data_IF_439206189941
#
_entry.id   IF_439206189941
#
_cell.length_a   1.000
_cell.length_b   1.000
_cell.length_c   1.000
_cell.angle_alpha   90.00
_cell.angle_beta   90.00
_cell.angle_gamma   90.00
#
_symmetry.space_group_name_H-M   'P 1'
#
loop_
_entity.id
_entity.type
_entity.pdbx_description
1 polymer ?
#
# COMPACT_ATOMS: atom_id res chain seq x y z
N UNK A 1 5.99 14.25 -22.58
CA UNK A 1 6.70 15.00 -21.66
C UNK A 1 5.11 15.19 -20.76
N UNK A 2 5.68 15.32 -19.68
CA UNK A 2 4.81 14.75 -17.68
C UNK A 2 4.07 16.07 -18.10
N UNK A 3 2.21 15.67 -17.73
CA UNK A 3 1.19 16.69 -17.98
C UNK A 3 0.83 17.52 -16.51
N UNK A 4 2.16 17.13 -15.36
CA UNK A 4 2.14 16.97 -14.06
C UNK A 4 3.35 16.89 -13.70
N UNK A 5 3.67 17.88 -12.46
CA UNK A 5 5.32 17.74 -12.03
C UNK A 5 5.12 17.71 -10.30
N UNK A 6 5.94 16.92 -9.70
CA UNK A 6 5.55 16.59 -8.03
C UNK A 6 6.05 17.78 -7.67
N UNK A 7 5.78 18.64 -6.75
CA UNK A 7 7.15 19.95 -6.00
C UNK A 7 6.36 19.22 -4.42
N UNK A 8 7.84 20.13 -3.75
CA UNK A 8 7.78 20.14 -2.32
C UNK A 8 6.26 19.64 -1.44
N UNK A 9 5.48 18.50 -0.93
CA UNK A 9 4.67 18.29 -0.25
C UNK A 9 4.65 19.34 1.29
N UNK A 10 2.96 19.79 1.61
CA UNK A 10 3.41 20.55 2.91
C UNK A 10 2.48 19.97 3.31
N UNK A 11 2.10 20.12 5.01
CA UNK A 11 0.85 20.14 5.78
C UNK A 11 -0.22 20.80 6.14
N UNK A 12 -1.44 20.49 5.85
CA UNK A 12 -2.99 21.67 5.97
C UNK A 12 -3.03 22.45 7.44
N UNK A 13 -3.17 21.25 8.16
CA UNK A 13 -3.44 21.58 9.57
C UNK A 13 -2.36 21.31 10.50
N UNK A 14 -2.22 22.47 11.18
CA UNK A 14 -1.84 22.76 12.29
C UNK A 14 -2.65 22.99 13.40
N UNK A 15 -2.02 21.82 14.75
CA UNK A 15 -2.17 21.86 15.98
C UNK A 15 -1.83 22.71 17.04
N UNK A 16 -2.21 24.11 17.64
CA UNK A 16 -1.32 24.72 18.51
C UNK A 16 -2.16 24.33 20.28
N UNK A 17 -0.97 23.46 21.06
CA UNK A 17 -1.57 24.05 22.50
C UNK A 17 -0.55 24.79 23.30
N UNK A 18 -0.71 25.42 24.13
CA UNK A 18 -0.27 25.86 25.21
C UNK A 18 1.03 25.16 25.65
N UNK A 19 2.22 25.14 25.72
CA UNK A 19 3.58 24.76 26.29
C UNK A 19 3.48 24.78 27.52
N UNK A 20 3.79 23.28 28.29
CA UNK A 20 3.86 22.59 29.65
C UNK A 20 4.58 23.49 30.25
N UNK A 21 5.93 24.07 30.24
CA UNK A 21 6.85 24.84 31.04
C UNK A 21 6.21 26.66 31.39
N UNK A 22 5.24 27.17 30.71
CA UNK A 22 4.83 28.39 31.34
C UNK A 22 3.80 28.60 30.00
N UNK A 23 2.17 28.01 30.53
CA UNK A 23 0.78 27.85 29.91
C UNK A 23 0.42 29.48 29.43
N UNK A 24 0.48 30.47 30.38
CA UNK A 24 0.31 31.57 30.85
C UNK A 24 0.80 32.56 29.47
N UNK A 25 1.55 32.17 29.05
CA UNK A 25 2.33 32.77 27.49
C UNK A 25 1.50 32.82 26.61
N UNK A 26 0.89 31.30 26.15
CA UNK A 26 -0.01 31.37 24.91
C UNK A 26 -1.10 31.95 25.08
N UNK A 27 -1.41 33.03 26.26
CA UNK A 27 -2.73 34.53 25.83
C UNK A 27 -1.94 35.36 24.87
N UNK A 28 -0.26 35.65 24.42
CA UNK A 28 0.18 35.97 23.43
C UNK A 28 0.07 36.10 22.30
N UNK A 29 -0.32 34.52 21.97
CA UNK A 29 -1.00 34.16 20.49
C UNK A 29 -2.54 34.34 20.41
N UNK A 30 -3.37 34.39 21.38
CA UNK A 30 -4.99 34.93 21.83
C UNK A 30 -5.02 36.47 21.19
N UNK A 31 -3.80 37.40 22.12
CA UNK A 31 -3.54 38.64 21.87
C UNK A 31 -2.87 39.23 20.86
N UNK A 32 -2.29 37.84 19.69
CA UNK A 32 -1.71 38.72 18.72
C UNK A 32 -2.27 39.47 17.43
N UNK A 33 -1.68 40.62 17.33
CA UNK A 33 -2.73 41.87 16.75
C UNK A 33 -2.01 41.34 15.21
N UNK A 34 -1.25 40.76 14.87
CA UNK A 34 -0.83 40.79 13.25
C UNK A 34 -1.42 40.35 13.07
N UNK A 35 -2.26 40.47 11.44
CA UNK A 35 -3.04 40.19 10.57
C UNK A 35 -2.80 38.88 10.48
N UNK A 36 -1.68 38.27 10.46
CA UNK A 36 -1.61 36.54 10.29
C UNK A 36 -2.03 36.16 11.49
N UNK A 37 -2.15 36.40 12.95
CA UNK A 37 -2.25 36.32 14.02
C UNK A 37 -3.94 36.34 14.35
N UNK A 38 -4.15 37.30 13.98
CA UNK A 38 -5.91 37.69 13.53
C UNK A 38 -5.83 36.56 12.99
N UNK A 39 -5.74 36.15 11.76
CA UNK A 39 -6.87 35.22 10.29
C UNK A 39 -6.17 33.80 11.38
N UNK A 40 -5.49 33.68 11.52
CA UNK A 40 -5.63 32.19 12.16
C UNK A 40 -6.43 32.39 13.42
N UNK A 41 -6.12 33.18 14.31
CA UNK A 41 -7.56 33.54 15.20
C UNK A 41 -9.00 33.08 14.96
N UNK A 42 -9.38 33.96 13.90
CA UNK A 42 -10.73 33.65 13.38
C UNK A 42 -11.02 32.61 12.75
N UNK A 43 -9.90 31.87 12.20
CA UNK A 43 -10.34 30.65 10.94
C UNK A 43 -10.31 29.14 12.30
N UNK A 44 -9.69 29.38 13.59
CA UNK A 44 -9.05 28.03 13.96
C UNK A 44 -10.47 27.61 14.67
N UNK A 45 -10.28 26.24 15.08
CA UNK A 45 -11.31 25.24 15.82
C UNK A 45 -10.25 25.46 17.25
N UNK A 46 -11.25 26.20 18.48
CA UNK A 46 -10.81 25.90 19.45
C UNK A 46 -11.41 24.60 20.12
N UNK A 47 -9.92 24.08 20.61
CA UNK A 47 -10.10 22.95 21.26
C UNK A 47 -10.30 22.98 23.44
N UNK A 48 -10.30 22.41 23.95
CA UNK A 48 -9.76 22.36 25.08
C UNK A 48 -8.40 22.62 25.67
N UNK A 49 -7.70 21.45 25.06
CA UNK A 49 -5.99 21.76 24.98
C UNK A 49 -5.55 21.85 23.41
N UNK A 50 -5.97 21.50 22.22
CA UNK A 50 -5.64 21.19 21.01
C UNK A 50 -6.31 22.44 19.98
N UNK A 51 -5.84 23.80 19.87
CA UNK A 51 -6.55 24.48 18.87
C UNK A 51 -6.35 24.48 17.35
N UNK A 52 -6.84 23.83 16.24
CA UNK A 52 -6.69 23.71 15.07
C UNK A 52 -6.94 24.28 14.01
N UNK A 53 -5.72 24.56 13.40
CA UNK A 53 -5.57 25.88 12.29
C UNK A 53 -5.34 24.79 10.77
N UNK A 54 -6.90 25.32 9.73
CA UNK A 54 -6.39 25.19 8.72
C UNK A 54 -5.73 26.10 7.92
N UNK A 55 -4.35 25.86 7.35
CA UNK A 55 -3.26 27.20 6.85
C UNK A 55 -4.19 27.92 5.52
N UNK A 56 -5.03 26.93 4.62
CA UNK A 56 -5.74 27.52 3.46
C UNK A 56 -6.44 28.60 4.27
N UNK A 57 -7.22 27.82 4.86
CA UNK A 57 -8.67 28.88 5.44
C UNK A 57 -8.36 30.29 6.03
N UNK A 58 -7.01 29.90 6.64
CA UNK A 58 -6.53 31.26 7.53
C UNK A 58 -6.01 32.14 6.69
N UNK A 59 -5.51 31.59 5.71
CA UNK A 59 -4.39 32.27 4.12
C UNK A 59 -5.80 33.03 3.75
N UNK A 60 -6.92 32.12 3.20
CA UNK A 60 -7.67 33.18 2.09
C UNK A 60 -8.68 33.98 3.65
N UNK A 61 -8.76 33.82 4.54
CA UNK A 61 -9.63 34.79 5.25
C UNK A 61 -9.18 35.96 5.59
N UNK A 62 -7.56 35.79 5.62
CA UNK A 62 -6.63 36.65 5.68
C UNK A 62 -6.13 38.05 4.73
N UNK A 63 -6.72 36.94 3.34
CA UNK A 63 -5.92 37.29 1.99
C UNK A 63 -4.43 37.33 2.39
N UNK A 64 -3.80 36.64 2.81
CA UNK A 64 -2.16 36.73 2.92
C UNK A 64 -1.57 35.61 2.16
N UNK A 65 -0.27 35.16 2.21
CA UNK A 65 0.24 34.14 2.07
C UNK A 65 0.47 32.77 2.56
N UNK A 66 0.06 31.53 2.34
CA UNK A 66 0.46 30.43 3.42
C UNK A 66 1.61 30.51 4.05
N UNK A 67 2.60 31.08 3.38
CA UNK A 67 3.98 30.83 4.02
C UNK A 67 4.30 32.08 5.04
N UNK A 68 3.35 33.13 5.02
CA UNK A 68 3.47 33.84 6.50
C UNK A 68 2.62 33.62 7.53
N UNK A 69 1.16 32.76 6.95
CA UNK A 69 0.52 32.16 8.25
C UNK A 69 1.46 31.40 8.84
N UNK A 70 2.40 30.27 7.88
CA UNK A 70 3.01 29.34 8.22
C UNK A 70 4.16 29.76 9.20
N UNK A 71 4.71 30.70 8.32
CA UNK A 71 6.10 31.50 9.44
C UNK A 71 5.58 32.29 10.70
N UNK A 72 4.08 32.59 10.83
CA UNK A 72 3.86 32.78 12.19
C UNK A 72 3.65 32.04 13.10
N UNK A 73 3.10 30.55 13.23
CA UNK A 73 2.84 29.68 13.69
C UNK A 73 4.35 29.15 14.49
N UNK A 74 5.47 29.15 13.15
CA UNK A 74 6.94 28.79 14.02
C UNK A 74 7.01 30.19 14.61
N UNK A 75 7.06 31.05 14.62
CA UNK A 75 7.55 31.94 15.57
C UNK A 75 6.73 31.97 16.85
N UNK A 76 5.69 31.75 16.72
CA UNK A 76 5.30 31.47 18.26
C UNK A 76 5.84 29.94 18.83
N UNK A 77 5.81 28.86 17.88
CA UNK A 77 6.81 27.86 18.60
C UNK A 77 8.22 28.11 18.76
N UNK A 78 8.92 29.12 18.28
CA UNK A 78 10.29 29.12 18.46
C UNK A 78 10.49 29.94 20.00
N UNK A 79 9.55 31.17 20.04
CA UNK A 79 9.34 32.02 21.07
C UNK A 79 8.85 31.04 22.76
N UNK A 80 8.72 30.09 22.03
CA UNK A 80 7.81 29.17 23.09
C UNK A 80 6.58 28.99 23.44
N UNK A 81 5.63 29.86 22.90
CA UNK A 81 4.51 30.55 23.36
C UNK A 81 3.36 29.26 22.98
N UNK A 82 3.84 28.10 22.11
CA UNK A 82 2.64 26.83 21.89
C UNK A 82 3.65 26.13 21.45
N UNK A 83 3.03 25.06 21.62
CA UNK A 83 3.59 23.53 21.00
C UNK A 83 2.85 23.02 19.57
N UNK A 84 3.52 22.91 18.63
CA UNK A 84 2.88 22.54 17.39
C UNK A 84 3.02 21.44 16.94
N UNK A 85 1.84 20.63 16.40
CA UNK A 85 1.63 19.08 15.73
C UNK A 85 1.26 19.59 14.49
N UNK A 86 1.77 18.94 13.44
CA UNK A 86 1.57 19.17 11.91
C UNK A 86 0.79 17.69 11.37
N UNK A 87 -0.55 18.08 10.80
CA UNK A 87 -1.51 16.75 10.21
C UNK A 87 -1.69 17.18 8.58
N UNK A 88 -2.45 16.13 8.04
CA UNK A 88 -2.89 16.76 6.54
C UNK A 88 -1.46 17.08 5.91
N UNK A 89 -0.44 15.60 5.64
CA UNK A 89 0.40 15.87 4.60
C UNK A 89 -0.24 15.76 3.33
N UNK A 90 -0.03 16.97 2.03
CA UNK A 90 -1.19 17.17 0.86
C UNK A 90 0.41 17.13 -0.01
N UNK A 91 0.35 16.53 -1.32
CA UNK A 91 1.03 15.87 -2.56
C UNK A 91 0.55 17.56 -3.40
N UNK A 92 1.32 18.11 -3.79
CA UNK A 92 1.06 19.61 -4.32
C UNK A 92 1.89 19.12 -5.81
N UNK A 93 1.08 19.59 -6.70
CA UNK A 93 1.39 19.44 -8.32
C UNK A 93 1.36 20.72 -9.00
N UNK A 94 2.34 20.86 -9.74
CA UNK A 94 2.58 22.14 -10.79
C UNK A 94 2.00 21.09 -12.06
N UNK A 95 1.21 22.07 -12.66
CA UNK A 95 0.47 21.83 -14.32
C UNK A 95 1.23 22.32 -15.15
N UNK A 96 2.05 21.76 -15.88
CA UNK A 96 3.20 21.87 -17.12
C UNK A 96 2.40 22.26 -18.45
N UNK A 97 1.69 21.48 -18.68
CA UNK A 97 0.53 21.11 -19.76
C UNK A 97 -0.41 21.71 -19.59
N UNK A 98 -1.07 22.58 -20.73
CA UNK A 98 -3.05 22.80 -20.51
C UNK A 98 -3.40 21.30 -20.11
N UNK A 99 -4.54 21.35 -19.21
CA UNK A 99 -5.46 20.40 -18.61
C UNK A 99 -6.20 19.97 -19.65
N UNK A 100 -6.45 18.47 -20.46
CA UNK A 100 -7.52 18.05 -21.09
C UNK A 100 -8.89 18.66 -20.98
N UNK A 101 -9.31 19.29 -21.93
CA UNK A 101 -10.99 20.00 -21.26
C UNK A 101 -12.35 19.24 -22.31
N UNK A 102 -11.71 18.35 -23.63
CA UNK A 102 -12.81 17.79 -24.23
C UNK A 102 -12.70 16.07 -23.61
N UNK A 103 -13.65 15.10 -23.50
CA UNK A 103 -14.45 13.95 -23.31
C UNK A 103 -13.28 13.28 -24.13
N UNK A 104 -13.19 13.47 -24.97
CA UNK A 104 -12.30 12.51 -26.02
C UNK A 104 -10.56 12.71 -25.35
N UNK A 105 -10.22 13.68 -25.31
CA UNK A 105 -8.71 13.55 -24.97
C UNK A 105 -8.92 13.28 -22.90
N UNK A 106 -9.54 13.38 -22.86
CA UNK A 106 -10.01 12.87 -21.11
C UNK A 106 -9.82 11.06 -21.24
N UNK A 107 -10.90 10.75 -21.71
CA UNK A 107 -10.83 9.23 -22.20
C UNK A 107 -9.33 8.82 -22.30
N UNK A 108 -8.59 9.13 -23.55
CA UNK A 108 -7.21 9.08 -23.96
C UNK A 108 -6.21 9.17 -22.71
N UNK A 109 -6.04 10.14 -21.69
CA UNK A 109 -5.46 10.37 -20.61
C UNK A 109 -5.93 9.36 -19.76
N UNK A 110 -6.98 8.26 -19.25
CA UNK A 110 -7.57 7.67 -18.71
C UNK A 110 -7.00 6.11 -19.18
N UNK A 111 -7.25 6.16 -20.75
CA UNK A 111 -6.64 4.97 -20.98
C UNK A 111 -5.25 5.02 -20.64
N UNK A 112 -4.58 5.52 -21.39
CA UNK A 112 -2.97 5.92 -21.15
C UNK A 112 -2.35 5.26 -19.41
N UNK A 113 -3.13 5.97 -18.56
CA UNK A 113 -3.04 6.22 -17.24
C UNK A 113 -3.27 4.83 -17.10
N UNK A 114 -4.14 3.78 -17.24
CA UNK A 114 -4.86 2.26 -17.05
C UNK A 114 -3.53 1.72 -17.59
N UNK A 115 -3.70 1.79 -19.09
CA UNK A 115 -2.19 0.57 -19.52
C UNK A 115 -1.45 0.64 -18.64
N UNK A 116 -0.88 2.01 -18.61
CA UNK A 116 1.01 1.97 -17.82
C UNK A 116 0.46 1.47 -16.36
N UNK A 117 -0.60 1.03 -15.70
CA UNK A 117 -0.80 0.74 -14.56
C UNK A 117 -0.60 -0.75 -14.71
N UNK A 118 -1.35 -1.36 -15.85
CA UNK A 118 -2.10 -2.63 -16.14
C UNK A 118 -0.60 -3.24 -16.21
N UNK A 119 0.23 -2.75 -17.36
CA UNK A 119 1.69 -3.24 -17.65
C UNK A 119 2.60 -3.39 -16.74
N UNK A 120 2.81 -2.20 -15.62
CA UNK A 120 3.22 -2.13 -14.57
C UNK A 120 2.84 -4.34 -13.61
N UNK A 121 1.44 -4.19 -13.45
CA UNK A 121 0.36 -5.16 -12.71
C UNK A 121 1.35 -6.60 -13.41
N UNK A 122 1.21 -6.62 -14.63
CA UNK A 122 1.22 -7.93 -15.46
C UNK A 122 2.95 -8.18 -15.33
N UNK A 123 3.60 -6.87 -15.51
CA UNK A 123 5.22 -7.46 -15.29
C UNK A 123 5.63 -7.84 -14.02
N UNK A 124 4.43 -7.03 -12.62
CA UNK A 124 5.13 -7.75 -11.60
C UNK A 124 4.69 -9.18 -11.07
N UNK A 125 3.80 -9.52 -11.81
CA UNK A 125 2.74 -10.57 -11.67
C UNK A 125 3.89 -12.03 -12.82
N UNK A 126 4.11 -11.20 -13.84
CA UNK A 126 5.29 -12.23 -14.27
C UNK A 126 6.72 -12.41 -13.51
N UNK A 127 7.20 -11.06 -13.27
CA UNK A 127 8.17 -11.52 -12.14
C UNK A 127 7.99 -12.31 -11.06
N UNK A 128 6.77 -12.70 -10.68
CA UNK A 128 6.50 -13.45 -9.25
C UNK A 128 6.45 -14.97 -9.61
N UNK A 129 5.62 -15.24 -10.87
CA UNK A 129 5.67 -16.33 -11.92
C UNK A 129 6.77 -16.21 -11.29
N UNK A 130 7.89 -15.78 -12.55
CA UNK A 130 9.31 -16.37 -12.58
C UNK A 130 10.26 -16.77 -11.71
N UNK A 131 9.50 -15.96 -9.72
CA UNK A 131 10.60 -16.57 -9.03
C UNK A 131 9.72 -17.82 -8.38
N UNK A 132 8.46 -18.28 -8.76
CA UNK A 132 8.41 -19.46 -8.08
C UNK A 132 8.38 -20.53 -9.14
N UNK A 133 8.74 -20.48 -10.51
CA UNK A 133 9.51 -21.41 -11.99
C UNK A 133 10.46 -21.89 -11.84
N UNK A 134 11.48 -20.54 -10.95
CA UNK A 134 12.91 -20.41 -10.72
C UNK A 134 13.17 -21.99 -9.92
N UNK A 135 12.52 -21.49 -8.79
CA UNK A 135 12.08 -22.61 -7.16
C UNK A 135 11.85 -23.89 -7.91
N UNK A 136 10.93 -24.20 -8.89
CA UNK A 136 10.16 -25.70 -9.53
C UNK A 136 10.80 -26.01 -10.33
N UNK A 137 11.93 -25.92 -11.32
CA UNK A 137 12.22 -26.23 -12.52
C UNK A 137 13.32 -26.83 -12.25
N UNK A 138 14.58 -26.50 -11.23
CA UNK A 138 15.67 -26.92 -10.87
C UNK A 138 16.76 -26.97 -11.89
N UNK A 139 16.28 -26.19 -13.20
CA UNK A 139 17.13 -26.16 -14.12
C UNK A 139 16.53 -24.72 -14.92
N UNK A 140 17.46 -24.23 -15.87
CA UNK A 140 17.44 -23.05 -16.63
C UNK A 140 16.39 -23.14 -18.13
N UNK A 141 15.02 -23.05 -17.24
CA UNK A 141 14.31 -22.63 -18.66
C UNK A 141 13.64 -21.44 -18.63
N UNK A 142 13.86 -20.57 -17.20
CA UNK A 142 13.64 -19.46 -17.47
C UNK A 142 14.53 -18.23 -17.68
N UNK A 143 15.53 -18.82 -18.91
CA UNK A 143 15.91 -17.57 -19.65
C UNK A 143 15.30 -17.16 -21.01
N UNK A 144 14.25 -17.70 -21.12
CA UNK A 144 13.56 -17.56 -22.41
C UNK A 144 12.77 -16.07 -22.72
N UNK A 145 12.77 -15.75 -21.48
CA UNK A 145 11.89 -14.18 -21.36
C UNK A 145 12.69 -12.89 -21.33
N UNK A 146 13.83 -12.48 -21.06
CA UNK A 146 14.45 -11.24 -20.94
C UNK A 146 15.86 -11.59 -21.53
N UNK A 147 16.58 -12.68 -22.18
CA UNK A 147 17.63 -12.37 -22.95
C UNK A 147 17.61 -12.81 -24.21
N UNK A 148 18.24 -11.77 -25.19
CA UNK A 148 18.49 -12.19 -26.35
C UNK A 148 19.71 -13.39 -26.15
N UNK A 149 19.30 -14.56 -27.93
CA UNK A 149 20.34 -15.92 -28.20
C UNK A 149 21.25 -15.48 -28.15
N UNK A 150 22.39 -15.30 -27.40
CA UNK A 150 23.75 -15.58 -27.45
C UNK A 150 24.07 -16.91 -27.74
N UNK A 151 24.64 -16.75 -29.02
CA UNK A 151 25.22 -17.99 -30.19
C UNK A 151 26.07 -18.69 -29.61
N UNK A 152 26.41 -18.74 -28.09
CA UNK A 152 28.05 -19.48 -27.73
C UNK A 152 27.51 -20.53 -26.37
N UNK A 153 26.79 -20.86 -26.11
CA UNK A 153 26.65 -22.06 -25.14
C UNK A 153 26.54 -23.16 -24.99
N UNK A 154 26.82 -24.65 -25.20
CA UNK A 154 25.95 -26.06 -25.49
C UNK A 154 25.65 -26.23 -24.28
N UNK A 155 24.84 -26.92 -24.34
CA UNK A 155 23.93 -27.37 -23.32
C UNK A 155 24.37 -27.99 -21.97
N UNK A 156 25.04 -27.65 -20.82
CA UNK A 156 25.30 -28.59 -19.95
C UNK A 156 24.01 -28.47 -18.90
N UNK A 157 23.83 -30.16 -19.05
CA UNK A 157 22.27 -30.42 -19.00
C UNK A 157 22.68 -30.68 -16.83
N UNK A 158 22.19 -29.93 -15.99
CA UNK A 158 22.06 -29.81 -14.69
C UNK A 158 22.43 -28.68 -13.77
N UNK A 159 22.23 -27.29 -14.47
CA UNK A 159 22.57 -25.64 -13.96
C UNK A 159 22.17 -25.67 -12.81
N UNK A 160 22.56 -25.48 -11.38
CA UNK A 160 22.24 -24.67 -10.57
C UNK A 160 21.10 -23.64 -9.89
N UNK A 161 20.68 -23.59 -8.84
CA UNK A 161 20.28 -22.48 -8.31
C UNK A 161 20.77 -20.90 -8.93
N UNK A 162 22.32 -21.09 -8.33
CA UNK A 162 23.16 -20.21 -8.28
C UNK A 162 23.42 -19.49 -9.70
N UNK A 163 23.43 -20.52 -10.77
CA UNK A 163 23.97 -20.24 -12.03
C UNK A 163 22.43 -19.21 -12.51
N UNK A 164 21.47 -20.20 -12.49
CA UNK A 164 20.02 -19.28 -12.86
C UNK A 164 20.08 -17.89 -12.23
N UNK A 165 19.92 -17.26 -10.89
CA UNK A 165 20.42 -16.22 -10.44
C UNK A 165 21.20 -15.61 -11.15
N UNK A 166 22.88 -16.13 -11.56
CA UNK A 166 23.70 -15.37 -11.97
C UNK A 166 23.18 -14.81 -13.63
N UNK A 167 22.63 -15.78 -14.41
CA UNK A 167 21.86 -15.41 -15.55
C UNK A 167 20.82 -14.10 -15.28
N UNK A 168 20.01 -14.64 -14.50
CA UNK A 168 19.02 -13.45 -14.37
C UNK A 168 19.23 -11.70 -14.20
N UNK A 169 20.46 -11.99 -13.63
CA UNK A 169 21.16 -10.44 -13.56
C UNK A 169 22.58 -9.87 -14.49
N UNK A 170 22.23 -10.89 -15.89
CA UNK A 170 23.08 -10.70 -16.37
C UNK A 170 24.54 -11.04 -15.98
N UNK A 171 25.03 -11.94 -15.54
CA UNK A 171 26.19 -12.55 -15.37
C UNK A 171 26.54 -13.79 -15.83
N UNK A 172 26.82 -14.35 -17.31
CA UNK A 172 26.74 -15.47 -17.52
C UNK A 172 28.21 -16.29 -16.80
N UNK A 173 29.06 -15.42 -16.52
CA UNK A 173 30.23 -16.26 -16.14
C UNK A 173 29.92 -16.44 -14.86
N UNK A 174 29.28 -16.15 -13.82
CA UNK A 174 29.41 -16.09 -12.44
C UNK A 174 29.42 -17.32 -11.59
N UNK A 175 28.80 -18.17 -12.38
CA UNK A 175 28.61 -19.65 -12.15
C UNK A 175 29.72 -20.20 -12.85
N UNK A 176 30.77 -20.61 -13.47
CA UNK A 176 31.66 -21.60 -13.78
C UNK A 176 31.09 -22.83 -14.26
N UNK A 177 30.61 -23.61 -15.36
CA UNK A 177 30.43 -24.85 -15.65
C UNK A 177 28.63 -25.12 -14.91
N UNK A 178 28.51 -24.06 -14.79
CA UNK A 178 26.66 -24.09 -14.73
C UNK A 178 26.23 -24.81 -12.93
N UNK A 179 27.49 -25.07 -12.41
CA UNK A 179 26.88 -25.54 -10.68
C UNK A 179 28.02 -24.61 -9.98
N UNK A 180 27.41 -24.72 -8.86
CA UNK A 180 27.62 -23.71 -7.24
C UNK A 180 28.29 -24.80 -6.67
N UNK A 181 28.00 -25.74 -6.83
CA UNK A 181 28.59 -27.14 -5.35
C UNK A 181 27.31 -27.27 -4.35
N UNK A 182 26.74 -25.68 -4.01
CA UNK A 182 26.53 -25.35 -2.62
C UNK A 182 25.19 -25.51 -2.39
N UNK A 183 24.44 -25.03 -3.33
CA UNK A 183 23.06 -25.15 -3.38
C UNK A 183 21.92 -26.16 -3.25
N UNK A 184 21.05 -26.21 -2.71
CA UNK A 184 19.78 -27.19 -2.46
C UNK A 184 19.94 -27.98 -3.65
N UNK A 185 19.69 -27.71 -5.38
CA UNK A 185 20.11 -28.62 -5.85
C UNK A 185 21.16 -28.67 -6.15
N UNK A 186 22.37 -28.45 -6.33
CA UNK A 186 23.66 -28.87 -6.65
C UNK A 186 23.53 -30.29 -5.80
N UNK A 187 23.74 -29.98 -4.38
CA UNK A 187 23.49 -30.93 -3.37
C UNK A 187 22.67 -32.92 -3.75
N UNK A 188 21.68 -32.18 -4.26
CA UNK A 188 20.46 -33.38 -4.01
C UNK A 188 19.94 -33.78 -4.93
N UNK A 189 20.01 -33.02 -6.48
CA UNK A 189 19.35 -32.81 -7.63
C UNK A 189 18.41 -33.02 -8.05
N UNK A 190 17.52 -32.76 -6.90
CA UNK A 190 15.65 -32.26 -6.93
C UNK A 190 15.27 -31.08 -6.70
N UNK A 191 14.79 -30.63 -8.18
CA UNK A 191 14.01 -29.31 -7.49
C UNK A 191 13.34 -29.40 -6.21
N UNK A 192 13.44 -27.96 -5.55
CA UNK A 192 11.79 -28.00 -4.92
C UNK A 192 10.50 -28.29 -5.23
N UNK A 193 9.86 -29.27 -4.56
CA UNK A 193 7.78 -29.51 -5.11
C UNK A 193 7.37 -27.97 -4.04
N UNK A 194 7.06 -27.80 -5.36
CA UNK A 194 5.89 -25.90 -4.97
C UNK A 194 4.89 -26.37 -5.51
N UNK A 195 3.79 -26.82 -5.16
CA UNK A 195 2.43 -26.68 -5.85
C UNK A 195 1.69 -25.23 -5.53
N UNK A 196 2.02 -24.54 -6.35
CA UNK A 196 1.26 -22.89 -6.28
C UNK A 196 -0.06 -22.96 -6.30
N UNK A 197 -1.13 -22.85 -5.07
CA UNK A 197 -2.25 -22.36 -5.06
C UNK A 197 -2.77 -21.56 -5.91
N UNK A 198 -3.81 -21.58 -6.81
CA UNK A 198 -4.38 -20.44 -8.00
C UNK A 198 -5.00 -21.47 -9.74
N UNK A 199 -4.52 -22.42 -9.34
CA UNK A 199 -5.17 -22.97 -10.64
C UNK A 199 -6.44 -23.99 -10.52
N UNK A 200 -6.96 -23.89 -9.48
CA UNK A 200 -8.43 -24.63 -9.14
C UNK A 200 -9.53 -24.58 -10.33
N UNK A 201 -10.44 -25.69 -10.37
CA UNK A 201 -11.20 -25.68 -11.56
C UNK A 201 -12.06 -24.97 -10.83
N UNK A 202 -12.51 -23.78 -12.09
CA UNK A 202 -13.87 -22.80 -12.06
C UNK A 202 -15.19 -22.79 -11.06
N UNK A 203 -15.73 -22.87 -10.10
CA UNK A 203 -16.63 -23.22 -9.20
C UNK A 203 -17.83 -23.34 -9.28
N UNK A 204 -18.46 -23.55 -10.46
CA UNK A 204 -20.12 -22.78 -10.96
C UNK A 204 -21.09 -22.54 -10.13
N UNK A 205 -21.13 -23.58 -9.33
CA UNK A 205 -22.19 -23.56 -7.70
C UNK A 205 -22.09 -22.40 -7.36
N UNK A 206 -20.20 -22.07 -6.81
CA UNK A 206 -19.96 -20.88 -6.05
C UNK A 206 -20.27 -19.80 -6.55
N UNK A 207 -19.76 -19.31 -7.99
CA UNK A 207 -19.58 -18.82 -8.49
C UNK A 207 -21.39 -17.83 -8.96
N UNK A 208 -22.89 -19.05 -9.13
CA UNK A 208 -24.25 -19.08 -8.88
C UNK A 208 -24.20 -18.04 -7.43
N UNK A 209 -23.86 -18.43 -6.53
CA UNK A 209 -24.02 -18.16 -4.84
C UNK A 209 -23.36 -17.08 -5.10
N UNK A 210 -22.57 -16.43 -5.48
CA UNK A 210 -22.38 -15.17 -5.57
C UNK A 210 -23.33 -14.05 -6.41
N UNK A 211 -23.63 -14.87 -7.21
CA UNK A 211 -24.40 -13.95 -8.31
C UNK A 211 -25.98 -13.71 -7.55
N UNK A 212 -26.31 -14.61 -7.09
CA UNK A 212 -27.92 -14.68 -6.44
C UNK A 212 -27.56 -13.63 -5.17
N UNK A 213 -26.42 -13.70 -4.20
CA UNK A 213 -26.35 -12.79 -3.19
C UNK A 213 -26.32 -11.65 -3.17
N UNK A 214 -25.02 -11.16 -4.36
CA UNK A 214 -24.73 -10.02 -4.98
C UNK A 214 -25.05 -9.51 -6.16
N UNK A 215 -26.05 -8.40 -6.00
CA UNK A 215 -26.78 -8.04 -7.39
C UNK A 215 -26.07 -6.86 -8.57
N UNK A 216 -24.88 -6.79 -7.71
CA UNK A 216 -23.63 -5.62 -8.69
C UNK A 216 -23.35 -6.25 -10.01
N UNK A 217 -23.87 -5.87 -10.79
CA UNK A 217 -23.10 -6.28 -12.41
C UNK A 217 -22.45 -5.23 -13.37
N UNK A 218 -22.18 -3.97 -12.31
CA UNK A 218 -21.43 -2.83 -13.07
C UNK A 218 -20.15 -3.33 -13.30
N UNK A 219 -19.42 -3.59 -12.36
CA UNK A 219 -18.33 -4.10 -12.25
C UNK A 219 -18.22 -5.46 -12.37
N UNK A 220 -17.67 -6.09 -13.09
CA UNK A 220 -17.09 -7.66 -12.96
C UNK A 220 -15.79 -7.77 -12.13
N UNK A 221 -15.06 -6.86 -12.08
CA UNK A 221 -13.96 -7.23 -11.45
C UNK A 221 -14.73 -6.81 -9.70
N UNK A 222 -15.27 -6.33 -9.19
CA UNK A 222 -16.05 -6.26 -7.89
C UNK A 222 -15.98 -7.83 -7.82
N UNK A 223 -17.11 -8.66 -8.56
CA UNK A 223 -17.57 -9.50 -8.30
C UNK A 223 -16.21 -10.96 -7.90
N UNK A 224 -15.36 -10.54 -8.87
CA UNK A 224 -14.23 -11.58 -9.06
C UNK A 224 -13.42 -11.30 -7.23
N UNK A 225 -13.78 -10.10 -7.48
CA UNK A 225 -12.71 -9.44 -5.92
C UNK A 225 -13.80 -10.16 -4.41
N UNK A 226 -14.90 -10.21 -4.28
CA UNK A 226 -15.71 -10.71 -4.11
C UNK A 226 -15.56 -11.99 -3.69
N UNK A 227 -15.72 -13.22 -4.94
CA UNK A 227 -15.56 -13.98 -5.01
C UNK A 227 -14.29 -14.82 -4.34
N UNK A 228 -13.28 -14.10 -4.90
CA UNK A 228 -11.94 -14.47 -4.55
C UNK A 228 -11.15 -14.23 -3.08
N UNK A 229 -12.14 -13.02 -2.41
CA UNK A 229 -12.08 -12.68 -0.91
C UNK A 229 -11.04 -11.73 -0.90
N UNK A 230 -11.00 -10.67 -1.74
CA UNK A 230 -9.89 -9.45 -1.75
C UNK A 230 -10.70 -7.70 -1.11
N UNK A 231 -10.42 -7.65 -0.29
CA UNK A 231 -10.99 -6.27 0.58
C UNK A 231 -10.87 -5.40 -0.42
N UNK A 232 -11.95 -4.70 -0.64
CA UNK A 232 -12.07 -3.38 -1.51
C UNK A 232 -13.37 -2.24 -0.22
N UNK A 233 -12.81 -0.90 -1.17
CA UNK A 233 -13.93 -0.24 0.42
C UNK A 233 -14.77 -0.21 -0.11
N UNK A 234 -15.53 -1.06 -1.92
CA UNK A 234 -16.97 -1.07 -1.60
C UNK A 234 -17.57 -2.51 -1.40
N UNK A 235 -16.46 -3.88 -1.40
CA UNK A 235 -16.77 -4.67 -0.32
C UNK A 235 -17.05 -4.55 0.83
N UNK A 236 -16.49 -3.28 1.16
CA UNK A 236 -17.09 -3.47 3.07
C UNK A 236 -18.08 -2.28 3.04
N UNK A 237 -18.37 -1.62 2.11
CA UNK A 237 -19.48 -0.77 2.32
C UNK A 237 -20.95 -1.46 2.02
N UNK A 238 -20.54 -2.52 1.69
CA UNK A 238 -21.55 -2.99 0.91
C UNK A 238 -21.78 -4.27 2.18
N UNK A 239 -20.98 -4.15 2.99
CA UNK A 239 -21.12 -5.42 4.20
C UNK A 239 -20.88 -6.76 3.77
N UNK A 240 -19.95 -7.17 2.83
CA UNK A 240 -20.29 -8.45 2.23
C UNK A 240 -18.81 -9.10 2.35
N UNK A 241 -17.54 -8.02 3.20
CA UNK A 241 -16.52 -9.10 3.65
C UNK A 241 -17.27 -10.05 4.75
N UNK A 242 -18.44 -9.49 5.30
CA UNK A 242 -18.62 -11.02 6.77
C UNK A 242 -19.77 -11.59 6.50
N UNK A 243 -19.54 -12.01 4.73
CA UNK A 243 -20.85 -12.69 4.18
C UNK A 243 -20.04 -13.85 4.01
N UNK A 244 -20.61 -14.88 3.55
CA UNK A 244 -20.35 -16.20 3.63
C UNK A 244 -19.87 -16.49 2.36
N UNK A 245 -20.20 -15.20 0.95
CA UNK A 245 -19.99 -16.02 0.16
C UNK A 245 -18.81 -14.97 -0.45
N UNK A 246 -18.08 -14.64 0.49
CA UNK A 246 -16.59 -13.76 0.28
C UNK A 246 -15.14 -14.82 0.58
N UNK A 247 -15.06 -14.70 -0.47
CA UNK A 247 -13.73 -15.70 -0.34
C UNK A 247 -14.30 -17.18 -0.94
N UNK A 248 -15.52 -17.35 -1.16
CA UNK A 248 -15.80 -18.39 -1.73
C UNK A 248 -15.07 -19.33 -2.74
N UNK A 249 -14.47 -18.79 -3.81
CA UNK A 249 -13.63 -19.05 -4.70
C UNK A 249 -12.06 -19.01 -4.46
N UNK A 250 -12.10 -18.94 -3.00
CA UNK A 250 -10.64 -18.53 -3.13
C UNK A 250 -9.43 -19.44 -3.58
N UNK A 251 -9.74 -20.52 -4.72
CA UNK A 251 -9.00 -21.57 -4.91
C UNK A 251 -8.73 -21.38 -6.52
N UNK A 252 -9.78 -20.72 -7.22
CA UNK A 252 -10.24 -20.91 -8.26
C UNK A 252 -8.99 -19.69 -8.70
N UNK A 253 -8.86 -20.08 -10.40
CA UNK A 253 -8.02 -19.33 -11.18
C UNK A 253 -8.79 -17.74 -11.11
N UNK A 254 -8.28 -16.76 -10.89
CA UNK A 254 -8.99 -15.61 -10.99
C UNK A 254 -9.06 -14.68 -12.20
N UNK A 255 -8.81 -15.21 -13.25
CA UNK A 255 -8.98 -14.36 -14.81
C UNK A 255 -9.70 -15.59 -14.91
N UNK A 256 -9.97 -16.62 -14.74
CA UNK A 256 -10.96 -17.00 -15.42
C UNK A 256 -12.58 -16.91 -14.73
N UNK A 257 -12.27 -16.30 -13.15
CA UNK A 257 -13.40 -16.31 -12.44
C UNK A 257 -13.90 -14.75 -13.43
N UNK A 258 -13.28 -13.99 -13.38
CA UNK A 258 -13.21 -12.51 -14.07
C UNK A 258 -14.09 -12.78 -15.15
N UNK A 259 -13.41 -13.42 -16.19
CA UNK A 259 -13.83 -13.79 -17.59
C UNK A 259 -15.38 -14.00 -17.58
N UNK A 260 -15.66 -14.76 -16.67
CA UNK A 260 -16.94 -15.80 -15.89
C UNK A 260 -17.85 -14.34 -15.86
N UNK A 261 -17.49 -13.38 -14.54
CA UNK A 261 -18.22 -12.75 -13.96
C UNK A 261 -18.36 -11.45 -15.50
N UNK A 262 -17.43 -11.29 -16.31
CA UNK A 262 -17.38 -10.22 -17.40
C UNK A 262 -18.88 -10.42 -18.09
N UNK A 263 -18.89 -12.12 -18.60
CA UNK A 263 -19.71 -12.82 -19.21
C UNK A 263 -21.22 -12.35 -18.94
N UNK A 264 -21.54 -12.80 -17.48
CA UNK A 264 -22.13 -12.46 -16.97
C UNK A 264 -23.04 -10.75 -16.72
N UNK A 265 -22.14 -10.04 -16.07
CA UNK A 265 -22.39 -8.72 -16.54
C UNK A 265 -22.92 -8.02 -17.84
N UNK A 266 -21.92 -8.34 -18.77
CA UNK A 266 -22.36 -8.06 -20.46
C UNK A 266 -24.05 -8.41 -20.41
N UNK A 267 -23.89 -9.73 -20.14
CA UNK A 267 -25.75 -10.30 -20.36
C UNK A 267 -26.40 -9.45 -19.32
N UNK A 268 -25.99 -8.76 -18.28
CA UNK A 268 -27.21 -8.08 -17.60
C UNK A 268 -26.71 -6.57 -17.69
N UNK A 269 -26.37 -6.13 -19.38
CA UNK A 269 -25.95 -5.10 -19.78
C UNK A 269 -25.48 -3.99 -18.87
N UNK A 270 -24.74 -4.67 -17.90
CA UNK A 270 -23.94 -3.62 -17.23
C UNK A 270 -24.80 -2.80 -15.89
N UNK A 271 -26.11 -3.50 -15.66
CA UNK A 271 -27.23 -3.06 -14.79
C UNK A 271 -27.22 -4.00 -13.07
N UNK A 272 -27.22 -3.63 -12.49
CA UNK A 272 -27.39 -3.57 -11.10
C UNK A 272 -28.61 -3.89 -10.91
N UNK A 273 -28.74 -5.46 -10.16
CA UNK A 273 -30.08 -6.24 -9.62
C UNK A 273 -30.85 -5.81 -8.35
N UNK A 274 -31.79 -6.12 -8.04
CA UNK A 274 -32.32 -5.39 -6.28
C UNK A 274 -31.67 -6.25 -5.82
N UNK A 275 -30.92 -7.89 -5.74
CA UNK A 275 -30.36 -9.07 -5.15
C UNK A 275 -29.01 -7.89 -4.56
N UNK A 276 -29.16 -7.28 -3.25
CA UNK A 276 -27.83 -7.06 -1.85
C UNK A 276 -28.40 -7.79 -1.13
N UNK A 277 -28.11 -8.76 -0.24
CA UNK A 277 -28.79 -9.62 0.80
C UNK A 277 -27.72 -8.48 1.82
N UNK A 278 -28.70 -8.23 2.91
CA UNK A 278 -28.21 -7.88 4.35
C UNK A 278 -27.13 -8.37 4.93
N UNK A 279 -26.15 -7.64 5.43
CA UNK A 279 -25.12 -8.31 6.10
C UNK A 279 -26.12 -9.11 6.92
N UNK A 280 -25.13 -9.92 7.48
CA UNK A 280 -25.22 -11.16 8.33
C UNK A 280 -25.14 -10.48 9.67
N UNK A 281 -26.16 -10.36 10.58
CA UNK A 281 -26.26 -10.00 12.25
C UNK A 281 -25.08 -10.85 12.78
N UNK A 282 -23.58 -10.37 13.20
CA UNK A 282 -23.24 -11.07 14.05
C UNK A 282 -23.90 -11.95 15.49
N UNK A 283 -23.91 -13.22 15.25
CA UNK A 283 -24.65 -14.33 16.09
C UNK A 283 -24.24 -13.85 17.29
N UNK A 284 -24.77 -13.02 18.42
CA UNK A 284 -24.62 -12.88 19.87
C UNK A 284 -24.48 -13.92 20.48
N UNK A 285 -22.95 -13.92 21.49
CA UNK A 285 -22.68 -15.00 22.21
C UNK A 285 -23.71 -14.60 23.36
N UNK A 286 -24.56 -15.79 23.30
CA UNK A 286 -25.45 -16.37 24.22
C UNK A 286 -24.34 -16.37 25.32
N UNK A 287 -24.91 -16.17 26.78
CA UNK A 287 -23.95 -16.63 27.85
C UNK A 287 -23.75 -17.74 28.14
N UNK A 288 -22.85 -18.30 29.09
CA UNK A 288 -23.18 -18.99 30.06
C UNK A 288 -22.14 -19.18 30.65
N UNK A 289 -22.35 -18.81 31.99
CA UNK A 289 -21.20 -18.21 33.16
C UNK A 289 -20.65 -19.89 33.44
N UNK A 290 -19.29 -20.14 33.38
CA UNK A 290 -18.52 -20.97 34.10
C UNK A 290 -16.83 -20.22 34.26
N UNK A 291 -16.84 -20.37 35.56
CA UNK A 291 -15.33 -20.34 36.39
C UNK A 291 -14.44 -21.62 35.32
N UNK A 292 -13.04 -20.30 34.95
CA UNK A 292 -11.86 -21.33 34.99
C UNK A 292 -10.72 -20.13 34.70
N UNK A 293 -9.95 -19.87 36.15
CA UNK A 293 -8.61 -19.44 35.88
C UNK A 293 -7.43 -19.56 34.89
N UNK A 294 -7.29 -19.26 34.21
CA UNK A 294 -6.33 -19.52 32.88
C UNK A 294 -5.17 -18.10 32.30
N UNK A 295 -3.99 -17.78 33.00
CA UNK A 295 -3.20 -16.85 32.94
C UNK A 295 -2.71 -16.91 31.32
N UNK A 296 -2.96 -15.33 30.76
CA UNK A 296 -3.03 -14.64 29.26
C UNK A 296 -1.26 -14.07 29.41
N UNK A 297 -0.55 -15.12 28.44
CA UNK A 297 1.06 -13.75 28.34
C UNK A 297 1.30 -12.37 27.98
N UNK A 298 2.17 -11.73 28.86
CA UNK A 298 2.29 -10.67 29.28
C UNK A 298 3.17 -9.78 27.48
N UNK A 299 2.56 -9.25 27.23
CA UNK A 299 2.87 -8.50 25.96
C UNK A 299 4.56 -8.09 26.76
N UNK A 300 5.51 -8.38 25.74
CA UNK A 300 6.66 -7.65 26.01
C UNK A 300 7.11 -5.91 25.28
N UNK A 301 7.46 -5.88 26.25
CA UNK A 301 7.57 -4.09 26.19
C UNK A 301 9.51 -4.00 25.37
N UNK A 302 9.45 -3.53 24.68
CA UNK A 302 11.10 -2.91 23.74
C UNK A 302 12.00 -2.26 24.97
N UNK A 303 13.09 -2.81 24.96
CA UNK A 303 14.15 -1.66 25.67
C UNK A 303 14.53 -0.32 25.14
N UNK A 304 14.53 0.77 25.88
CA UNK A 304 15.37 2.04 25.50
C UNK A 304 16.77 1.74 25.53
N UNK A 305 17.25 2.95 25.10
CA UNK A 305 18.80 3.27 25.55
C UNK A 305 19.89 3.02 26.53
N UNK A 306 20.68 2.39 25.95
CA UNK A 306 21.99 2.36 26.30
C UNK A 306 23.20 3.11 25.99
N UNK A 307 23.42 4.21 27.19
CA UNK A 307 24.83 5.39 26.65
C UNK A 307 25.92 4.62 26.68
N UNK A 308 26.97 5.01 25.25
CA UNK A 308 28.35 4.10 25.08
C UNK A 308 28.71 5.47 25.92
N UNK A 309 29.16 4.86 27.21
CA UNK A 309 30.47 5.24 28.06
C UNK A 309 31.96 4.72 27.33
N UNK A 310 32.75 5.76 26.82
CA UNK A 310 34.08 5.98 26.34
C UNK A 310 35.34 5.72 27.53
N UNK A 311 35.69 4.26 27.50
CA UNK A 311 36.65 4.54 28.68
C UNK A 311 38.41 4.53 27.77
N UNK A 312 39.67 4.82 28.42
CA UNK A 312 40.65 5.59 27.76
C UNK A 312 41.89 4.56 27.08
N UNK A 313 42.45 4.72 26.04
CA UNK A 313 43.80 4.17 25.49
C UNK A 313 44.85 4.37 26.04
N UNK A 314 45.78 3.20 26.81
CA UNK A 314 46.53 3.25 27.55
C UNK A 314 47.91 3.02 26.36
N UNK A 315 49.10 3.71 26.05
CA UNK A 315 50.47 3.49 25.79
C UNK A 315 50.74 2.68 26.22
N UNK A 316 51.57 2.02 25.11
CA UNK A 316 52.34 0.56 25.60
C UNK A 316 53.74 1.45 25.16
N UNK A 317 54.69 1.45 26.04
CA UNK A 317 56.45 1.88 25.64
C UNK A 317 57.03 0.52 26.01
N UNK A 318 58.39 0.92 24.46
CA UNK A 318 59.40 -0.15 24.98
C UNK A 318 59.47 -1.35 25.09
N UNK A 319 60.27 -1.54 24.26
CA UNK A 319 60.84 -2.93 23.32
C UNK A 319 61.54 -2.69 22.09
#
# INVERSE_FOLDING_TARGET
MPLISAVTPFYQTYTLKPTEANPSLFQRVVDSNTPEGESIRNTWKAGTIWHTVDVLAAAEHGSLDRQDIVRQISKWELQGLCEVKVHGLRSRYSILQPLPTSEAELDQLATALYDQMAEREEADVKRLKGVADFVRSGSCETALLLSKPSASLTPAASSGYAHSLALYFGDETGVPKGECGHCSYCKTKKALSFKPSGNGELPDVQIRTVLDVCGVRDDARFLARLAFGVHSPRVTALGLSRHDVFGICKDADFIQLLERFEAECAAAGYTNKAALAPPKKTRGKIGDDDSGKGAGPKKRASPKDAKRARAPTKKSKTG
#
